data_IF_430680368064
#
_entry.id   IF_430680368064
#
_cell.length_a   1.000
_cell.length_b   1.000
_cell.length_c   1.000
_cell.angle_alpha   90.00
_cell.angle_beta   90.00
_cell.angle_gamma   90.00
#
_symmetry.space_group_name_H-M   'P 1'
#
loop_
_entity.id
_entity.type
_entity.pdbx_description
1 polymer ?
#
# COMPACT_ATOMS: atom_id res chain seq x y z
N UNK A 1 15.41 17.98 -10.30
CA UNK A 1 13.88 17.44 -9.26
C UNK A 1 14.03 16.09 -9.17
N UNK A 2 13.49 15.28 -7.78
CA UNK A 2 14.37 13.97 -7.78
C UNK A 2 12.75 13.27 -7.74
N UNK A 3 12.87 12.60 -8.48
CA UNK A 3 11.63 11.53 -8.62
C UNK A 3 11.44 10.25 -7.80
N UNK A 4 10.52 10.41 -7.05
CA UNK A 4 9.63 9.51 -5.67
C UNK A 4 8.73 8.07 -6.43
N UNK A 5 8.94 6.97 -5.67
CA UNK A 5 7.68 6.13 -6.22
C UNK A 5 7.06 5.64 -4.84
N UNK A 6 5.60 6.37 -5.08
CA UNK A 6 4.66 5.61 -3.80
C UNK A 6 4.41 4.61 -4.37
N UNK A 7 4.11 3.33 -3.68
CA UNK A 7 3.32 2.60 -3.23
C UNK A 7 2.05 1.99 -2.55
N UNK A 8 1.20 2.24 -3.08
CA UNK A 8 0.24 1.91 -2.17
C UNK A 8 -0.46 0.65 -1.85
N UNK A 9 -0.62 -0.27 -1.15
CA UNK A 9 -0.95 -1.74 -0.99
C UNK A 9 -1.97 -1.85 0.02
N UNK A 10 -3.00 -2.22 -0.52
CA UNK A 10 -4.46 -2.74 0.49
C UNK A 10 -4.25 -4.28 1.60
N UNK A 11 -4.43 -3.99 2.33
CA UNK A 11 -4.10 -5.34 3.74
C UNK A 11 -4.90 -6.31 2.35
N UNK A 12 -4.18 -7.77 2.85
CA UNK A 12 -4.60 -8.51 2.12
C UNK A 12 -5.91 -9.53 2.94
N UNK A 13 -6.71 -10.55 2.25
CA UNK A 13 -7.62 -11.03 2.52
C UNK A 13 -7.48 -11.44 3.93
N UNK A 14 -8.54 -10.61 5.09
CA UNK A 14 -8.68 -11.23 6.45
C UNK A 14 -9.83 -12.03 6.89
N UNK A 15 -10.05 -12.49 7.98
CA UNK A 15 -10.93 -13.30 8.96
C UNK A 15 -12.34 -12.45 8.52
N UNK A 16 -13.19 -12.80 8.82
CA UNK A 16 -14.53 -12.14 8.99
C UNK A 16 -15.30 -12.82 9.80
N UNK A 17 -16.59 -12.10 10.57
CA UNK A 17 -17.13 -13.44 11.72
C UNK A 17 -16.38 -14.00 12.33
N UNK A 18 -15.31 -13.43 12.99
CA UNK A 18 -15.44 -13.82 14.56
C UNK A 18 -15.31 -13.11 15.32
N UNK A 19 -15.64 -13.02 16.71
CA UNK A 19 -15.63 -12.79 18.07
C UNK A 19 -13.96 -12.29 18.14
N UNK A 20 -13.36 -11.59 17.76
CA UNK A 20 -12.20 -10.68 18.36
C UNK A 20 -12.25 -9.45 17.21
N UNK A 21 -11.94 -8.18 18.17
CA UNK A 21 -11.57 -6.75 18.10
C UNK A 21 -11.58 -7.03 16.28
N UNK A 22 -11.78 -5.62 15.68
CA UNK A 22 -11.41 -5.85 14.10
C UNK A 22 -10.31 -5.51 13.94
N UNK A 23 -9.46 -4.71 14.77
CA UNK A 23 -7.68 -4.42 14.64
C UNK A 23 -6.92 -5.65 15.36
N UNK A 24 -7.71 -6.80 15.65
CA UNK A 24 -6.72 -7.66 15.95
C UNK A 24 -7.31 -8.97 14.90
N UNK A 25 -8.03 -9.13 13.84
CA UNK A 25 -8.59 -10.09 12.73
C UNK A 25 -7.12 -10.12 11.71
N UNK A 26 -6.70 -11.13 12.12
CA UNK A 26 -6.04 -12.20 11.42
C UNK A 26 -6.09 -12.23 10.00
N UNK A 27 -4.80 -12.50 8.68
CA UNK A 27 -5.19 -12.76 7.21
C UNK A 27 -5.53 -14.47 7.34
N UNK A 28 -6.55 -14.19 6.35
CA UNK A 28 -6.76 -16.20 5.81
C UNK A 28 -5.67 -16.41 5.50
N UNK A 29 -5.35 -17.66 5.27
CA UNK A 29 -4.23 -18.35 4.68
C UNK A 29 -4.30 -18.12 2.83
N UNK A 30 -5.68 -17.63 2.26
CA UNK A 30 -5.66 -17.56 0.93
C UNK A 30 -4.58 -15.61 0.84
N UNK A 31 -4.74 -14.85 2.35
CA UNK A 31 -4.84 -13.32 2.38
C UNK A 31 -3.11 -13.82 2.41
N UNK A 32 -2.31 -14.46 3.68
CA UNK A 32 -1.03 -14.61 3.79
C UNK A 32 -0.90 -15.01 2.02
N UNK A 33 -1.22 -15.85 1.45
CA UNK A 33 -0.45 -16.07 0.22
C UNK A 33 -0.36 -15.06 -0.84
N UNK A 34 -1.33 -14.32 -0.86
CA UNK A 34 -1.40 -13.63 -1.77
C UNK A 34 -0.25 -11.93 -1.51
N UNK A 35 -0.24 -11.75 -0.21
CA UNK A 35 1.11 -11.08 0.12
C UNK A 35 2.21 -11.49 0.17
N UNK A 36 2.33 -12.62 -0.06
CA UNK A 36 3.91 -13.44 -0.21
C UNK A 36 3.73 -13.49 -1.87
N UNK A 37 3.06 -13.32 -2.60
CA UNK A 37 2.89 -13.60 -4.37
C UNK A 37 3.21 -11.90 -4.45
N UNK A 38 2.45 -11.28 -3.98
CA UNK A 38 2.67 -9.24 -4.53
C UNK A 38 4.17 -9.45 -3.75
N UNK A 39 4.39 -10.10 -2.94
CA UNK A 39 6.40 -9.33 -2.15
C UNK A 39 7.25 -9.84 -3.44
N UNK A 40 6.98 -11.34 -3.93
CA UNK A 40 7.84 -11.51 -4.91
C UNK A 40 7.56 -11.05 -6.09
N UNK A 41 6.61 -10.73 -6.64
CA UNK A 41 6.30 -9.87 -8.05
C UNK A 41 7.16 -8.76 -7.82
N UNK A 42 6.86 -8.01 -6.74
CA UNK A 42 7.34 -6.59 -6.52
C UNK A 42 9.09 -6.92 -6.16
N UNK A 43 10.01 -7.81 -6.13
CA UNK A 43 11.27 -8.21 -6.14
C UNK A 43 11.51 -8.43 -7.24
N UNK A 44 10.67 -8.94 -8.17
CA UNK A 44 11.04 -9.44 -9.60
C UNK A 44 10.76 -7.91 -10.18
N UNK A 45 9.89 -7.22 -10.08
CA UNK A 45 9.95 -5.60 -10.51
C UNK A 45 10.62 -4.58 -10.49
N UNK A 46 11.79 -4.91 -8.95
CA UNK A 46 12.98 -4.02 -8.52
C UNK A 46 11.86 -3.07 -7.53
N UNK A 47 10.90 -3.34 -7.28
CA UNK A 47 10.23 -2.65 -6.63
C UNK A 47 10.53 -2.02 -4.64
N UNK A 48 11.38 -2.95 -4.57
CA UNK A 48 11.68 -2.92 -3.04
C UNK A 48 11.97 -1.53 -2.11
N UNK A 49 10.86 -0.87 -1.18
CA UNK A 49 10.50 0.57 -0.69
C UNK A 49 12.35 0.68 -0.18
N UNK A 50 12.37 1.72 0.24
CA UNK A 50 13.16 2.35 1.47
C UNK A 50 12.60 2.69 2.68
N UNK A 51 11.55 2.91 2.33
CA UNK A 51 10.10 3.06 3.83
C UNK A 51 9.05 2.10 3.73
N UNK A 52 8.48 1.50 4.55
CA UNK A 52 7.24 0.83 4.57
C UNK A 52 6.46 1.68 5.99
N UNK A 53 5.35 2.19 5.72
CA UNK A 53 4.34 2.58 6.20
C UNK A 53 3.08 1.52 6.78
N UNK A 54 2.68 1.20 7.99
CA UNK A 54 1.61 0.64 7.96
C UNK A 54 0.92 1.06 8.77
N UNK A 55 -0.56 0.66 9.31
CA UNK A 55 -1.67 0.63 10.22
C UNK A 55 -1.23 -0.32 10.67
N UNK A 56 -1.58 0.15 12.55
CA UNK A 56 -0.88 -1.08 13.49
C UNK A 56 -1.96 -2.06 13.53
N UNK A 57 -3.21 -2.14 13.04
CA UNK A 57 -4.19 -3.42 12.50
C UNK A 57 -3.25 -4.49 12.48
N UNK A 58 -3.48 -5.72 13.17
CA UNK A 58 -2.90 -7.27 12.78
C UNK A 58 -2.82 -7.57 10.98
N UNK A 59 -3.72 -7.47 10.34
CA UNK A 59 -4.25 -7.28 9.21
C UNK A 59 -3.60 -6.73 8.17
N UNK A 60 -2.67 -5.32 8.31
CA UNK A 60 -1.91 -4.73 7.81
C UNK A 60 -0.36 -4.79 8.12
N UNK A 61 0.01 -4.98 9.33
CA UNK A 61 1.02 -5.50 9.95
C UNK A 61 1.46 -6.60 9.37
N UNK A 62 0.77 -7.62 9.90
CA UNK A 62 0.80 -9.10 8.55
C UNK A 62 1.19 -8.91 7.20
N UNK A 63 0.22 -8.58 6.77
CA UNK A 63 0.75 -8.23 4.65
C UNK A 63 2.00 -7.61 4.86
N UNK A 64 2.15 -6.62 5.71
CA UNK A 64 3.31 -5.70 5.52
C UNK A 64 4.73 -6.51 5.78
N UNK A 65 4.86 -7.45 7.02
CA UNK A 65 5.80 -8.37 7.34
C UNK A 65 6.14 -9.41 5.82
N UNK A 66 5.00 -10.07 5.31
CA UNK A 66 5.01 -10.57 4.63
C UNK A 66 5.75 -10.29 3.04
N UNK A 67 5.05 -9.18 2.65
CA UNK A 67 5.74 -8.59 1.52
C UNK A 67 7.34 -8.62 1.58
N UNK A 68 7.57 -8.00 2.79
CA UNK A 68 8.85 -7.79 3.17
C UNK A 68 9.35 -8.54 2.93
N UNK A 69 9.46 -9.69 3.47
CA UNK A 69 10.40 -11.15 3.74
C UNK A 69 10.42 -11.90 2.48
N UNK A 70 9.26 -11.61 1.71
CA UNK A 70 9.18 -12.12 0.49
C UNK A 70 10.21 -11.29 -0.46
N UNK A 71 10.45 -10.14 -0.58
CA UNK A 71 11.71 -9.39 -0.73
C UNK A 71 13.09 -9.67 -0.49
N UNK A 72 13.01 -10.20 0.30
CA UNK A 72 14.17 -10.33 1.42
C UNK A 72 14.69 -9.16 1.92
N UNK A 73 13.74 -8.48 2.80
CA UNK A 73 13.97 -7.22 3.14
C UNK A 73 13.76 -7.40 4.87
N UNK A 74 14.20 -6.95 5.72
CA UNK A 74 14.55 -6.61 7.11
C UNK A 74 13.55 -5.89 7.23
N UNK A 75 12.65 -6.45 8.28
CA UNK A 75 11.10 -5.96 8.77
C UNK A 75 11.30 -4.83 9.98
N UNK A 76 12.19 -4.29 10.17
CA UNK A 76 12.78 -3.15 10.34
C UNK A 76 12.55 -1.66 10.02
N UNK A 77 12.57 -2.11 8.76
CA UNK A 77 12.34 -0.72 7.84
C UNK A 77 10.45 -0.50 7.60
N UNK A 78 9.69 -1.49 8.69
CA UNK A 78 8.25 -1.32 8.56
C UNK A 78 7.84 -0.36 10.15
N UNK A 79 7.59 0.87 9.73
CA UNK A 79 7.06 1.68 10.65
C UNK A 79 5.39 1.86 11.21
N UNK A 80 4.91 1.63 12.06
CA UNK A 80 3.81 1.71 12.32
C UNK A 80 3.08 3.57 12.53
N UNK A 81 1.81 3.58 11.87
CA UNK A 81 1.32 4.77 12.23
C UNK A 81 -0.07 4.48 12.57
N UNK A 82 -0.74 5.02 13.66
CA UNK A 82 -2.16 4.98 14.30
C UNK A 82 -3.06 5.82 12.98
N UNK A 83 -2.54 7.07 12.63
CA UNK A 83 -3.33 7.70 11.70
C UNK A 83 -3.66 6.57 10.10
N UNK A 84 -3.30 5.52 9.69
CA UNK A 84 -3.47 5.08 8.87
C UNK A 84 -4.70 4.38 9.36
N UNK A 85 -4.93 3.83 10.08
CA UNK A 85 -6.05 2.87 10.63
C UNK A 85 -7.21 3.95 10.74
N UNK A 86 -8.54 3.91 10.04
CA UNK A 86 -9.87 4.10 9.71
C UNK A 86 -9.04 5.81 9.57
N UNK A 87 -8.11 5.97 8.28
CA UNK A 87 -7.89 7.22 8.15
C UNK A 87 -8.84 7.70 6.97
N UNK A 88 -8.82 9.21 6.65
CA UNK A 88 -8.72 9.78 5.62
C UNK A 88 -7.87 10.28 4.97
N UNK A 89 -8.21 10.50 3.57
CA UNK A 89 -7.49 11.03 2.41
C UNK A 89 -6.22 11.86 3.03
N UNK A 90 -7.10 13.14 4.34
CA UNK A 90 -6.11 14.39 4.49
C UNK A 90 -5.13 13.29 5.55
N UNK A 91 -5.44 12.24 6.21
CA UNK A 91 -4.54 11.59 7.00
C UNK A 91 -3.24 11.33 6.33
N UNK A 92 -3.97 10.51 5.37
CA UNK A 92 -3.09 9.39 4.82
C UNK A 92 -2.18 10.51 3.81
N UNK A 93 -2.49 11.64 3.06
CA UNK A 93 -1.24 12.40 2.66
C UNK A 93 -0.55 13.34 3.89
N UNK A 94 -0.82 13.92 4.97
CA UNK A 94 -0.32 14.01 6.09
C UNK A 94 1.41 12.92 6.48
N UNK A 95 0.41 12.08 6.81
CA UNK A 95 1.51 11.04 6.62
C UNK A 95 2.58 10.49 5.84
N UNK A 96 2.20 10.32 4.27
CA UNK A 96 3.31 10.73 3.13
C UNK A 96 4.05 11.84 3.42
N UNK A 97 3.69 13.12 3.31
CA UNK A 97 4.20 14.10 3.52
C UNK A 97 5.12 14.54 4.91
N UNK A 98 4.89 14.08 5.83
CA UNK A 98 6.31 13.55 6.60
C UNK A 98 7.19 12.26 6.99
N UNK A 99 7.23 11.54 5.70
CA UNK A 99 7.86 11.13 5.30
C UNK A 99 9.31 11.68 5.45
N UNK A 100 10.66 11.12 5.27
CA UNK A 100 12.11 11.79 5.02
C UNK A 100 11.89 11.92 3.70
N UNK A 101 12.81 13.15 3.72
CA UNK A 101 13.60 13.64 2.12
C UNK A 101 14.10 12.61 1.40
N UNK A 102 14.87 11.79 2.35
CA UNK A 102 15.84 10.74 1.48
C UNK A 102 15.36 9.63 1.30
N UNK A 103 13.67 8.96 1.79
CA UNK A 103 13.24 8.17 1.26
C UNK A 103 12.51 8.43 -0.68
N UNK A 104 12.82 7.84 -1.05
CA UNK A 104 12.93 7.45 -2.37
C UNK A 104 12.06 7.09 -3.05
N UNK A 105 11.27 5.57 -2.32
CA UNK A 105 10.14 4.38 -2.42
C UNK A 105 9.96 4.23 -1.44
N UNK A 106 8.49 4.61 -1.64
CA UNK A 106 7.78 4.62 0.27
C UNK A 106 6.34 3.39 -0.78
N UNK A 107 6.23 2.45 1.12
CA UNK A 107 4.93 1.76 0.50
C UNK A 107 4.49 1.84 1.85
N UNK A 108 2.82 2.51 1.55
CA UNK A 108 1.76 2.70 2.45
C UNK A 108 0.60 1.51 2.32
N UNK A 109 0.82 0.59 3.10
CA UNK A 109 -0.12 -0.26 4.01
C UNK A 109 -0.87 -0.10 4.61
N UNK A 110 -2.35 0.10 4.31
CA UNK A 110 -3.45 0.28 4.67
C UNK A 110 -4.89 0.16 4.05
N UNK A 111 -5.61 0.66 3.97
CA UNK A 111 -7.37 0.34 4.39
C UNK A 111 -8.27 0.86 3.38
N UNK A 112 -9.28 0.22 2.56
CA UNK A 112 -10.10 0.99 1.67
C UNK A 112 -11.14 1.44 3.05
N UNK A 113 -11.94 2.43 2.89
CA UNK A 113 -11.92 2.96 1.50
C UNK A 113 -10.86 4.19 1.10
N UNK A 114 -10.04 4.80 2.22
CA UNK A 114 -9.21 5.75 2.31
C UNK A 114 -8.41 5.70 1.44
N UNK A 115 -7.89 4.63 1.08
CA UNK A 115 -6.02 4.29 1.09
C UNK A 115 -6.87 4.29 -1.25
N UNK A 116 -8.11 3.72 -1.43
CA UNK A 116 -8.32 4.26 -2.95
C UNK A 116 -9.03 5.60 -3.27
N UNK A 117 -9.42 6.36 -2.15
CA UNK A 117 -9.54 7.51 -2.17
C UNK A 117 -8.51 8.60 -2.27
N UNK A 118 -7.29 7.94 -1.25
CA UNK A 118 -6.02 8.87 -1.88
C UNK A 118 -5.35 8.16 -2.94
N UNK A 119 -5.52 7.21 -3.73
CA UNK A 119 -5.03 6.93 -5.38
C UNK A 119 -5.61 7.45 -6.10
N UNK A 120 -7.31 7.68 -6.25
CA UNK A 120 -7.64 8.75 -7.12
C UNK A 120 -7.17 10.48 -6.55
N UNK A 121 -7.09 10.91 -5.59
CA UNK A 121 -6.73 11.94 -5.47
C UNK A 121 -5.62 12.68 -5.68
N UNK A 122 -4.89 11.44 -5.85
CA UNK A 122 -3.45 11.90 -6.24
C UNK A 122 -2.95 11.75 -7.23
N UNK A 123 -3.51 10.99 -8.64
CA UNK A 123 -3.14 10.55 -9.55
C UNK A 123 -4.37 12.24 -10.69
N UNK A 124 -2.91 12.67 -11.90
CA UNK A 124 -3.05 13.79 -12.42
C UNK A 124 -4.55 13.55 -13.52
N UNK A 125 -4.54 11.97 -13.91
CA UNK A 125 -5.21 11.99 -14.95
C UNK A 125 -5.87 10.38 -14.37
N UNK A 126 -7.55 10.42 -15.12
CA UNK A 126 -8.37 9.64 -14.85
C UNK A 126 -7.99 8.04 -15.15
N UNK A 127 -8.23 7.49 -13.73
CA UNK A 127 -7.61 5.97 -14.25
C UNK A 127 -9.23 5.46 -14.85
N UNK A 128 -8.91 4.78 -15.89
CA UNK A 128 -9.53 3.44 -16.17
C UNK A 128 -10.14 2.55 -15.50
N UNK A 129 -11.35 2.48 -15.47
CA UNK A 129 -12.16 2.00 -13.95
C UNK A 129 -11.91 0.50 -14.52
N UNK A 130 -11.82 -0.94 -13.48
CA UNK A 130 -11.34 -2.04 -13.87
C UNK A 130 -13.10 -2.81 -14.27
N UNK A 131 -13.36 -3.97 -15.32
CA UNK A 131 -14.85 -4.18 -15.23
C UNK A 131 -15.38 -4.54 -14.11
N UNK A 132 -14.73 -5.30 -12.80
CA UNK A 132 -15.23 -5.11 -11.66
C UNK A 132 -15.26 -4.25 -10.40
N UNK A 133 -15.14 -2.80 -11.23
CA UNK A 133 -15.55 -1.70 -10.46
C UNK A 133 -14.60 -1.31 -9.47
N UNK A 134 -14.07 -2.46 -8.86
CA UNK A 134 -13.02 -2.59 -7.56
C UNK A 134 -11.59 -2.19 -7.64
N UNK A 135 -11.40 -1.02 -7.93
CA UNK A 135 -10.04 -0.66 -7.90
C UNK A 135 -8.73 -1.58 -7.24
N UNK A 136 -9.17 -1.11 -5.88
CA UNK A 136 -7.90 -1.77 -4.95
C UNK A 136 -8.44 -3.08 -4.47
N UNK A 137 -8.94 -4.26 -4.99
CA UNK A 137 -8.97 -5.63 -4.27
C UNK A 137 -8.16 -5.87 -2.92
N UNK A 138 -8.49 -6.59 -2.10
CA UNK A 138 -7.79 -6.62 -0.76
C UNK A 138 -6.03 -7.69 -1.60
N UNK A 139 -4.92 -7.21 -1.17
CA UNK A 139 -3.87 -7.27 -1.68
C UNK A 139 -3.36 -6.77 -2.95
N UNK A 140 -4.19 -5.70 -3.03
CA UNK A 140 -3.75 -4.71 -4.55
C UNK A 140 -2.71 -3.61 -4.02
N UNK A 141 -1.79 -3.68 -5.11
CA UNK A 141 -1.05 -2.52 -5.15
C UNK A 141 -0.80 -1.62 -6.10
N UNK A 142 -1.16 -0.29 -6.01
CA UNK A 142 -0.66 1.13 -7.21
C UNK A 142 0.59 1.41 -6.96
N UNK A 143 1.48 1.47 -8.08
CA UNK A 143 2.58 2.57 -7.87
C UNK A 143 2.09 3.63 -8.40
N UNK A 144 2.60 4.82 -8.48
CA UNK A 144 2.58 6.08 -8.45
C UNK A 144 3.90 6.56 -8.27
N UNK A 145 4.35 7.35 -9.76
CA UNK A 145 5.31 8.18 -9.79
C UNK A 145 5.54 9.78 -9.23
N UNK A 146 6.36 10.33 -8.55
CA UNK A 146 5.89 11.50 -8.38
C UNK A 146 7.23 12.27 -8.14
N UNK A 147 7.07 13.67 -8.89
CA UNK A 147 8.12 15.04 -9.01
C UNK A 147 8.33 15.58 -7.78
N UNK A 148 9.05 15.63 -7.30
CA UNK A 148 9.16 16.66 -5.72
C UNK A 148 9.53 16.00 -4.27
N UNK A 149 9.35 16.82 -3.67
CA UNK A 149 9.63 16.66 -1.78
C UNK A 149 8.27 16.07 -1.04
N UNK A 150 8.22 15.13 -0.68
CA UNK A 150 6.88 14.61 0.13
C UNK A 150 5.91 15.40 0.52
N UNK A 151 6.38 16.97 1.56
CA UNK A 151 6.14 17.95 2.56
C UNK A 151 5.69 18.45 1.22
N UNK A 152 5.29 18.18 -0.06
CA UNK A 152 4.62 18.90 -0.86
C UNK A 152 4.06 18.31 -2.16
N UNK A 153 3.90 16.98 -1.74
CA UNK A 153 2.69 15.56 -1.99
C UNK A 153 1.51 16.51 -1.81
N UNK A 154 0.19 16.70 -3.14
CA UNK A 154 -1.01 17.50 -2.70
C UNK A 154 -1.61 16.83 -4.17
N UNK A 155 -3.15 16.44 -4.28
CA UNK A 155 -3.81 16.34 -5.35
C UNK A 155 -3.01 16.56 -6.60
N UNK A 156 -3.57 15.31 -7.26
CA UNK A 156 -3.38 15.26 -8.94
C UNK A 156 -1.95 16.03 -9.20
N UNK A 157 -0.91 15.24 -8.27
CA UNK A 157 0.48 15.66 -8.69
C UNK A 157 1.18 14.32 -8.56
N UNK A 158 0.64 13.39 -8.86
CA UNK A 158 1.15 11.97 -9.08
C UNK A 158 0.77 11.54 -10.38
N UNK A 159 1.65 10.66 -11.20
CA UNK A 159 1.18 9.48 -12.51
C UNK A 159 0.88 8.61 -11.85
N UNK A 160 -0.28 7.53 -12.11
CA UNK A 160 -0.29 6.21 -12.21
C UNK A 160 1.02 5.46 -12.86
N UNK A 161 1.57 4.32 -12.33
CA UNK A 161 2.41 3.95 -13.08
C UNK A 161 1.90 2.52 -13.71
N UNK A 162 1.21 1.73 -12.96
CA UNK A 162 0.59 0.46 -12.75
C UNK A 162 -0.52 0.10 -11.39
N UNK A 163 -1.26 -0.64 -11.87
CA UNK A 163 -2.29 -0.78 -10.85
C UNK A 163 -1.99 -2.31 -10.90
N UNK A 164 -1.53 -3.20 -10.14
CA UNK A 164 -1.70 -4.79 -9.86
C UNK A 164 -2.48 -5.29 -9.13
N UNK A 165 -2.92 -6.84 -9.20
CA UNK A 165 -3.90 -7.37 -8.24
C UNK A 165 -3.27 -8.68 -8.40
N UNK A 166 -3.64 -9.80 -6.98
CA UNK A 166 -2.71 -10.37 -6.92
C UNK A 166 -3.60 -11.52 -8.02
N UNK A 167 -4.74 -11.44 -8.36
CA UNK A 167 -5.48 -12.56 -9.32
C UNK A 167 -4.78 -12.41 -10.58
N UNK A 168 -4.08 -11.42 -11.02
CA UNK A 168 -3.68 -11.31 -12.53
C UNK A 168 -1.74 -11.68 -12.50
N UNK A 169 -1.74 -12.35 -11.30
CA UNK A 169 -0.16 -13.10 -11.28
C UNK A 169 -0.27 -14.15 -11.16
N UNK A 170 -1.28 -15.28 -10.91
CA UNK A 170 -1.36 -16.07 -10.87
C UNK A 170 -1.83 -16.94 -12.54
N UNK A 171 -0.81 -17.27 -12.71
CA UNK A 171 -0.82 -18.53 -13.91
C UNK A 171 -1.14 -19.62 -13.94
#
# INVERSE_FOLDING_TARGET
MNTKSLLLLRHAKSVQDIEVDDWLRPLKKKGIQAAKTMGHWMLEQQLQPDLIISSPAKRTMCTAKKVCKAMGLDTSIIQQDERVYNATVELLTQVLQECPATAKRVLLVGHNPALEDLLIELVQQPMDLPDDGKIMPTAALAQLQYTGAWSKLASHKATLVALTRVKTLLH
#
